data_IF_089020555180
#
_entry.id   IF_089020555180
#
_cell.length_a   1.000
_cell.length_b   1.000
_cell.length_c   1.000
_cell.angle_alpha   90.00
_cell.angle_beta   90.00
_cell.angle_gamma   90.00
#
_symmetry.space_group_name_H-M   'P 1'
#
loop_
_entity.id
_entity.type
_entity.pdbx_description
1 polymer ?
#
# COMPACT_ATOMS: atom_id res chain seq x y z
N UNK A 1 18.88 9.78 3.01
CA UNK A 1 18.89 8.07 3.34
C UNK A 1 19.39 7.90 4.16
N UNK A 2 19.92 8.59 5.15
CA UNK A 2 21.05 8.91 5.89
C UNK A 2 20.52 8.12 7.26
N UNK A 3 19.95 7.72 8.15
CA UNK A 3 19.44 6.94 8.98
C UNK A 3 19.61 5.49 8.54
N UNK A 4 19.03 4.71 6.96
CA UNK A 4 19.13 3.32 7.34
C UNK A 4 20.33 3.18 6.45
N UNK A 5 21.31 4.38 5.97
CA UNK A 5 22.69 4.41 5.38
C UNK A 5 23.36 3.51 6.79
N UNK A 6 23.24 4.21 7.39
CA UNK A 6 23.85 3.69 9.13
C UNK A 6 23.39 2.10 9.53
N UNK A 7 22.64 2.00 9.14
CA UNK A 7 22.94 0.38 9.11
C UNK A 7 23.13 -0.83 8.47
N UNK A 8 24.06 -0.03 7.27
CA UNK A 8 24.65 -0.79 6.33
C UNK A 8 25.82 -0.72 7.01
N UNK A 9 26.59 -2.11 6.54
CA UNK A 9 28.07 -2.26 6.86
C UNK A 9 28.81 -1.63 6.87
N UNK A 10 29.75 -0.82 7.74
CA UNK A 10 30.78 0.26 6.99
C UNK A 10 31.52 -0.95 6.66
N UNK A 11 32.29 -0.62 4.85
CA UNK A 11 34.01 -0.87 5.43
C UNK A 11 33.96 -2.92 5.00
N UNK A 12 32.80 -3.46 5.05
CA UNK A 12 33.09 -4.81 4.61
C UNK A 12 33.49 -4.89 3.65
N UNK A 13 34.04 -6.23 3.65
CA UNK A 13 34.88 -7.08 2.28
C UNK A 13 33.67 -7.75 1.66
N UNK A 14 32.81 -7.75 2.29
CA UNK A 14 31.07 -8.10 1.30
C UNK A 14 30.17 -7.49 1.23
N UNK A 15 29.72 -7.16 0.15
CA UNK A 15 28.76 -5.82 -0.12
C UNK A 15 27.71 -5.87 0.81
N UNK A 16 27.47 -4.45 0.63
CA UNK A 16 25.74 -4.14 2.29
C UNK A 16 25.05 -3.36 1.54
N UNK A 17 23.80 -4.40 0.27
CA UNK A 17 23.23 -3.85 -0.14
C UNK A 17 21.36 -3.16 0.66
N UNK A 18 20.68 -2.00 0.15
CA UNK A 18 19.91 -1.84 0.82
C UNK A 18 18.42 -2.13 -0.85
N UNK A 19 17.22 -2.94 -0.26
CA UNK A 19 16.22 -2.93 -0.93
C UNK A 19 15.22 -2.48 -0.58
N UNK A 20 14.39 -2.05 -1.57
CA UNK A 20 13.12 -1.35 -1.50
C UNK A 20 12.38 -1.59 -2.66
N UNK A 21 11.19 -2.05 -1.89
CA UNK A 21 9.54 -2.14 -2.47
C UNK A 21 8.77 -1.34 -1.96
N UNK A 22 8.30 -0.66 -2.94
CA UNK A 22 7.00 0.62 -2.70
C UNK A 22 6.17 0.44 -3.99
N UNK A 23 5.01 0.86 -3.79
CA UNK A 23 4.20 1.19 -4.77
C UNK A 23 4.20 2.67 -5.29
N UNK A 24 4.34 2.80 -6.89
CA UNK A 24 4.29 4.30 -6.78
C UNK A 24 3.44 3.80 -8.37
N UNK A 25 2.83 5.31 -8.73
CA UNK A 25 2.65 5.89 -9.85
C UNK A 25 3.75 5.55 -10.94
N UNK A 26 3.63 5.71 -12.18
CA UNK A 26 4.94 6.21 -13.20
C UNK A 26 5.64 6.76 -13.29
N UNK A 27 4.84 8.08 -12.83
CA UNK A 27 5.34 9.60 -13.14
C UNK A 27 5.40 10.54 -12.29
N UNK A 28 3.77 10.02 -11.78
CA UNK A 28 3.67 11.40 -10.86
C UNK A 28 3.16 11.20 -9.46
N UNK A 29 4.15 12.26 -8.77
CA UNK A 29 4.19 11.95 -7.12
C UNK A 29 2.99 12.35 -6.66
N UNK A 30 1.96 12.27 -5.54
CA UNK A 30 1.09 13.14 -5.34
C UNK A 30 0.92 12.41 -3.46
N UNK A 31 0.50 13.79 -2.57
CA UNK A 31 0.39 13.94 -1.28
C UNK A 31 -1.12 13.06 -1.05
N UNK A 32 -1.74 12.14 -0.30
CA UNK A 32 -2.90 11.84 -0.10
C UNK A 32 -3.29 13.19 1.05
N UNK A 33 -3.99 14.22 0.69
CA UNK A 33 -4.14 15.30 1.53
C UNK A 33 -5.89 14.81 1.89
N UNK A 34 -6.11 15.23 3.12
CA UNK A 34 -7.83 15.21 3.51
C UNK A 34 -8.88 15.57 3.09
N UNK A 35 -8.64 16.16 1.18
CA UNK A 35 -9.49 16.76 0.67
C UNK A 35 -9.49 15.72 -0.49
N UNK A 36 -8.56 14.65 -0.85
CA UNK A 36 -9.01 14.16 -1.94
C UNK A 36 -9.78 13.13 -1.96
N UNK A 37 -10.90 13.38 -1.05
CA UNK A 37 -11.49 11.70 -1.12
C UNK A 37 -11.51 11.22 -0.12
N UNK A 38 -12.65 9.90 -0.23
CA UNK A 38 -13.09 8.92 0.59
C UNK A 38 -11.58 7.80 1.22
N UNK A 39 -11.12 7.32 -0.28
CA UNK A 39 -10.26 6.98 -0.02
C UNK A 39 -8.92 6.99 0.88
N UNK A 40 -8.48 8.39 0.35
CA UNK A 40 -7.33 8.77 1.22
C UNK A 40 -7.83 9.06 2.62
N UNK A 41 -9.10 9.32 3.14
CA UNK A 41 -9.05 9.67 4.29
C UNK A 41 -9.08 8.55 4.82
N UNK A 42 -9.87 7.70 4.54
CA UNK A 42 -9.56 5.82 5.14
C UNK A 42 -8.67 5.17 5.45
N UNK A 43 -7.62 5.40 4.55
CA UNK A 43 -6.54 4.82 4.15
C UNK A 43 -5.13 5.05 4.17
N UNK A 44 -5.05 6.18 3.75
CA UNK A 44 -4.18 6.78 3.10
C UNK A 44 -3.82 7.92 3.36
N UNK A 45 -4.42 9.28 4.80
CA UNK A 45 -4.35 9.98 4.85
C UNK A 45 -3.18 10.51 5.74
N UNK A 46 -1.94 11.78 5.00
CA UNK A 46 -1.13 12.32 5.40
C UNK A 46 0.25 11.20 4.31
N UNK A 47 -0.09 10.22 3.65
CA UNK A 47 1.02 9.58 3.06
C UNK A 47 1.03 9.92 1.29
N UNK A 48 2.10 9.44 0.85
CA UNK A 48 2.72 9.86 -0.77
C UNK A 48 2.54 8.68 -1.45
N UNK A 49 1.80 9.17 -2.63
CA UNK A 49 2.23 8.12 -3.84
C UNK A 49 3.48 8.69 -4.40
N UNK A 50 4.56 7.51 -4.38
CA UNK A 50 6.08 8.35 -4.90
C UNK A 50 5.92 7.82 -6.69
N UNK A 51 6.12 8.57 -7.55
CA UNK A 51 6.76 8.35 -8.61
C UNK A 51 7.94 7.02 -8.61
N UNK A 52 8.21 6.43 -9.84
CA UNK A 52 9.41 5.70 -9.71
C UNK A 52 10.60 5.84 -9.68
N UNK A 53 10.51 7.18 -9.96
CA UNK A 53 11.88 7.83 -9.94
C UNK A 53 12.47 9.02 -8.62
N UNK A 54 11.11 9.07 -7.94
CA UNK A 54 11.34 9.53 -7.08
C UNK A 54 12.69 9.19 -5.34
N UNK A 55 13.13 8.23 -5.81
CA UNK A 55 14.28 8.15 -4.77
C UNK A 55 15.49 8.16 -5.62
N UNK A 56 15.93 8.14 -6.69
CA UNK A 56 16.97 8.87 -7.45
C UNK A 56 17.17 9.97 -7.12
N UNK A 57 16.27 10.51 -6.63
CA UNK A 57 16.31 12.30 -5.86
C UNK A 57 17.55 12.37 -4.68
N UNK A 58 17.22 10.98 -3.94
CA UNK A 58 17.95 11.11 -2.36
C UNK A 58 19.05 10.23 -2.35
N UNK A 59 19.90 10.67 -2.93
CA UNK A 59 21.43 9.86 -3.55
C UNK A 59 22.56 10.25 -2.44
N UNK A 60 22.32 10.95 -1.30
CA UNK A 60 23.23 11.76 -0.42
C UNK A 60 23.86 10.76 0.35
N UNK A 61 23.71 9.44 0.59
CA UNK A 61 23.60 8.49 1.39
C UNK A 61 24.33 7.23 1.30
N UNK A 62 23.10 7.05 -0.24
CA UNK A 62 23.36 5.54 -1.03
C UNK A 62 23.28 5.68 -2.48
N UNK A 63 24.10 4.96 -3.04
CA UNK A 63 24.48 4.89 -4.56
C UNK A 63 23.30 4.04 -5.25
N UNK A 64 22.83 4.56 -5.88
CA UNK A 64 21.51 3.75 -6.60
C UNK A 64 22.31 2.39 -7.66
N UNK A 65 22.29 1.48 -7.35
CA UNK A 65 22.36 0.15 -8.39
C UNK A 65 21.60 -0.22 -9.48
N UNK A 66 19.90 -0.25 -9.02
CA UNK A 66 19.12 -0.77 -10.41
C UNK A 66 18.11 -0.63 -9.67
N UNK A 67 17.01 -0.33 -10.77
CA UNK A 67 15.93 0.14 -10.85
C UNK A 67 14.84 -0.84 -12.09
N UNK A 68 13.86 -1.49 -11.37
CA UNK A 68 13.02 -2.07 -12.11
C UNK A 68 11.13 -2.10 -11.56
N UNK A 69 10.43 -1.94 -12.51
CA UNK A 69 9.13 -1.64 -11.75
C UNK A 69 8.64 -3.62 -12.20
N UNK A 70 7.00 -3.74 -11.52
CA UNK A 70 5.83 -4.20 -11.58
C UNK A 70 5.13 -4.10 -12.13
N UNK A 71 4.66 -4.70 -13.60
CA UNK A 71 3.44 -4.21 -13.90
C UNK A 71 2.23 -4.26 -12.93
N UNK A 72 1.63 -3.43 -12.80
CA UNK A 72 0.27 -3.02 -11.97
C UNK A 72 -0.96 -4.32 -12.01
N UNK A 73 -1.09 -4.66 -12.76
CA UNK A 73 -1.55 -6.22 -12.78
C UNK A 73 -1.63 -7.34 -12.16
N UNK A 74 -0.30 -7.22 -11.25
CA UNK A 74 -0.01 -8.18 -10.36
C UNK A 74 -0.61 -7.87 -9.08
N UNK A 75 -0.83 -6.48 -8.76
CA UNK A 75 -1.50 -6.09 -7.16
C UNK A 75 -2.84 -5.93 -7.93
N UNK A 76 -3.20 -5.44 -9.05
CA UNK A 76 -4.97 -6.05 -9.47
C UNK A 76 -5.41 -6.82 -8.84
N UNK A 77 -4.85 -8.43 -9.36
CA UNK A 77 -5.13 -9.61 -9.23
C UNK A 77 -4.92 -9.95 -7.51
N UNK A 78 -3.88 -9.80 -7.06
CA UNK A 78 -3.99 -9.76 -5.48
C UNK A 78 -5.00 -9.17 -5.05
N UNK A 79 -5.46 -7.96 -5.31
CA UNK A 79 -6.36 -7.14 -5.00
C UNK A 79 -7.75 -8.18 -4.93
N UNK A 80 -8.04 -8.94 -6.14
CA UNK A 80 -9.12 -9.16 -7.24
C UNK A 80 -9.23 -10.77 -6.03
N UNK A 81 -8.37 -11.21 -4.96
CA UNK A 81 -7.94 -12.32 -4.45
C UNK A 81 -8.14 -12.21 -3.05
N UNK A 82 -8.10 -11.17 -3.05
CA UNK A 82 -8.39 -10.57 -1.58
C UNK A 82 -9.74 -10.65 -1.19
N UNK A 83 -10.19 -9.51 -2.43
CA UNK A 83 -11.74 -9.46 -2.26
C UNK A 83 -12.48 -11.01 -2.46
N UNK A 84 -12.18 -11.44 -3.15
CA UNK A 84 -12.76 -12.68 -3.30
C UNK A 84 -13.16 -13.62 -2.10
N UNK A 85 -11.26 -13.77 -1.25
CA UNK A 85 -11.47 -14.42 -0.51
C UNK A 85 -12.40 -13.70 0.68
N UNK A 86 -12.13 -12.31 0.88
CA UNK A 86 -12.98 -11.98 1.74
C UNK A 86 -14.50 -12.05 1.81
N UNK A 87 -15.24 -12.41 0.23
CA UNK A 87 -16.50 -12.69 0.09
C UNK A 87 -16.99 -13.69 0.83
N UNK A 88 -15.91 -14.69 0.38
CA UNK A 88 -16.32 -15.87 0.30
C UNK A 88 -16.16 -16.30 1.86
N UNK A 89 -15.40 -15.88 2.71
CA UNK A 89 -15.76 -15.53 4.15
C UNK A 89 -16.59 -14.59 4.85
N UNK A 90 -17.39 -13.46 4.18
CA UNK A 90 -17.93 -13.09 4.53
C UNK A 90 -18.88 -13.35 5.93
N UNK A 91 -19.58 -14.03 5.86
CA UNK A 91 -19.88 -14.43 7.31
C UNK A 91 -19.55 -14.57 8.53
N UNK A 92 -18.53 -15.17 8.58
CA UNK A 92 -17.65 -15.53 9.72
C UNK A 92 -16.48 -13.95 10.10
N UNK A 93 -16.46 -13.25 9.05
CA UNK A 93 -15.55 -12.07 9.01
C UNK A 93 -16.36 -10.95 9.72
N UNK A 94 -17.54 -10.85 9.03
CA UNK A 94 -18.41 -9.83 9.31
C UNK A 94 -18.76 -10.12 11.33
N UNK A 95 -18.87 -11.28 11.48
CA UNK A 95 -19.22 -11.75 13.01
C UNK A 95 -17.81 -11.48 13.56
N UNK A 96 -16.64 -11.41 13.15
CA UNK A 96 -15.64 -11.37 14.25
C UNK A 96 -15.50 -10.15 14.12
N UNK A 97 -15.47 -8.90 13.40
CA UNK A 97 -15.08 -7.60 12.81
C UNK A 97 -16.16 -6.66 14.13
N UNK A 98 -17.83 -7.62 14.19
CA UNK A 98 -18.91 -6.80 14.82
C UNK A 98 -18.13 -7.21 16.68
N UNK A 99 -17.56 -8.79 16.82
CA UNK A 99 -17.25 -8.91 18.15
C UNK A 99 -15.91 -7.89 18.44
N UNK A 100 -14.72 -8.10 17.74
CA UNK A 100 -14.06 -7.11 18.19
C UNK A 100 -14.34 -5.57 17.78
N UNK A 101 -15.51 -5.00 17.37
CA UNK A 101 -16.08 -3.69 17.69
C UNK A 101 -16.88 -3.71 18.99
N UNK A 102 -17.35 -4.66 19.49
CA UNK A 102 -17.81 -4.56 20.79
C UNK A 102 -17.42 -4.95 22.13
N UNK A 103 -15.90 -5.49 21.61
CA UNK A 103 -14.83 -5.67 22.66
C UNK A 103 -14.16 -4.33 23.35
N UNK A 104 -13.99 -3.33 21.89
CA UNK A 104 -13.53 -1.99 22.18
C UNK A 104 -14.45 -0.88 22.69
N UNK A 105 -15.49 -1.56 23.32
CA UNK A 105 -16.50 -0.92 23.52
C UNK A 105 -17.57 0.18 22.49
N UNK A 106 -17.44 -0.49 21.06
CA UNK A 106 -18.17 0.32 19.83
C UNK A 106 -19.12 -0.37 20.03
N UNK A 107 -20.16 0.37 19.03
CA UNK A 107 -21.14 -0.32 18.33
C UNK A 107 -20.70 -1.12 16.99
N UNK A 108 -21.41 -2.49 17.35
CA UNK A 108 -20.79 -3.61 16.43
C UNK A 108 -21.11 -3.10 15.02
N UNK A 109 -22.30 -2.01 14.86
CA UNK A 109 -22.23 -1.50 13.59
C UNK A 109 -20.54 -0.74 12.26
N UNK A 110 -19.31 -0.24 13.87
CA UNK A 110 -18.08 -0.27 13.36
C UNK A 110 -17.54 -1.21 13.04
N UNK A 111 -17.68 -2.64 13.29
CA UNK A 111 -17.47 -3.86 13.02
C UNK A 111 -17.79 -4.28 11.07
N UNK A 112 -19.03 -3.83 11.17
CA UNK A 112 -19.83 -3.87 9.81
C UNK A 112 -19.15 -2.85 8.58
N UNK A 113 -19.26 -1.36 9.37
CA UNK A 113 -18.21 -0.90 8.33
C UNK A 113 -16.52 -1.08 7.95
N UNK A 114 -15.90 -1.50 9.08
CA UNK A 114 -14.63 -2.10 8.65
C UNK A 114 -14.64 -3.10 7.69
N UNK A 115 -15.45 -3.99 7.62
CA UNK A 115 -15.75 -5.04 6.61
C UNK A 115 -16.18 -4.40 5.62
N UNK A 116 -16.74 -3.48 5.14
CA UNK A 116 -17.52 -2.82 3.56
C UNK A 116 -16.30 -1.44 3.75
N UNK A 117 -15.61 -1.18 3.97
CA UNK A 117 -14.26 -0.31 3.60
C UNK A 117 -13.29 -1.49 3.49
N UNK A 118 -12.81 -2.35 3.74
CA UNK A 118 -11.84 -2.84 3.14
C UNK A 118 -12.28 -3.53 1.65
N UNK A 119 -14.00 -4.44 1.67
CA UNK A 119 -14.25 -4.62 0.83
C UNK A 119 -14.13 -3.78 -0.67
N UNK A 120 -14.56 -2.43 -0.42
CA UNK A 120 -14.42 -1.22 -1.34
C UNK A 120 -13.51 -0.44 -1.54
N UNK A 121 -11.98 -0.85 -0.75
CA UNK A 121 -10.61 -0.61 -0.72
C UNK A 121 -10.00 -1.80 -1.83
N UNK A 122 -10.84 -2.89 -1.94
CA UNK A 122 -9.91 -3.83 -2.50
C UNK A 122 -10.39 -4.03 -4.07
N UNK A 123 -11.57 -3.38 -3.98
CA UNK A 123 -11.89 -3.29 -5.39
C UNK A 123 -11.65 -2.04 -6.02
N UNK A 124 -11.27 -0.68 -5.21
CA UNK A 124 -10.77 0.02 -6.06
C UNK A 124 -9.92 0.33 -6.83
N UNK A 125 -8.69 -0.67 -5.91
CA UNK A 125 -7.07 -0.93 -5.81
C UNK A 125 -7.07 -1.83 -7.19
N UNK A 126 -8.01 -3.02 -7.34
CA UNK A 126 -7.91 -3.75 -8.35
C UNK A 126 -7.94 -2.83 -9.45
N UNK A 127 -9.04 -2.02 -9.50
CA UNK A 127 -9.11 -0.93 -10.56
C UNK A 127 -7.87 -0.13 -11.27
N UNK A 128 -7.14 0.56 -10.00
CA UNK A 128 -6.54 1.75 -10.42
C UNK A 128 -5.33 1.14 -10.89
N UNK A 129 -4.28 -0.20 -9.85
CA UNK A 129 -3.69 -0.66 -10.54
C UNK A 129 -3.46 -1.50 -12.12
N UNK A 130 -4.65 -1.66 -12.43
CA UNK A 130 -5.10 -2.51 -13.27
C UNK A 130 -5.32 -1.56 -14.83
N UNK A 131 -5.37 -0.27 -14.60
CA UNK A 131 -5.50 1.22 -15.43
C UNK A 131 -4.62 1.01 -16.19
N UNK A 132 -5.09 1.24 -17.64
CA UNK A 132 -4.21 1.55 -18.98
C UNK A 132 -3.47 -0.11 -18.97
N UNK A 133 -3.68 -1.29 -18.66
CA UNK A 133 -3.29 -2.57 -18.87
C UNK A 133 -1.95 -2.98 -17.77
N UNK A 134 -2.08 -2.05 -16.46
CA UNK A 134 -1.16 -2.03 -15.37
C UNK A 134 -0.37 -1.36 -15.76
N UNK A 135 -0.21 -0.07 -16.56
CA UNK A 135 1.01 0.95 -16.96
C UNK A 135 0.84 2.23 -16.46
N UNK A 136 -0.26 2.39 -15.36
CA UNK A 136 0.13 3.28 -14.80
C UNK A 136 0.48 3.35 -13.04
#
# INVERSE_FOLDING_TARGET
>A
MSKVSSWLRPNSPDESLFFVHIFCHKTTPYHFEEGDGWMAQTFFSGGTMPSHDLLLYFQDDLTHIRSWYINGKHYAQTSEDWLRRQDANAKAGLAELEKDAVSKGLDKEEGRKAFYRFRVFYLAVAEFFALHDGQE
#
